data_IF_675868858194
#
_entry.id   IF_675868858194
#
_cell.length_a   1.000
_cell.length_b   1.000
_cell.length_c   1.000
_cell.angle_alpha   90.00
_cell.angle_beta   90.00
_cell.angle_gamma   90.00
#
_symmetry.space_group_name_H-M   'P 1'
#
loop_
_entity.id
_entity.type
_entity.pdbx_description
1 polymer ?
#
# COMPACT_ATOMS: atom_id res chain seq x y z
N UNK A 1 14.47 -8.29 -17.29
CA UNK A 1 13.10 -7.70 -16.99
C UNK A 1 13.64 -6.18 -16.20
N UNK A 2 12.72 -5.23 -16.82
CA UNK A 2 12.97 -3.88 -16.01
C UNK A 2 12.49 -3.43 -14.84
N UNK A 3 13.43 -4.07 -13.88
CA UNK A 3 13.83 -3.40 -12.37
C UNK A 3 12.65 -2.33 -11.96
N UNK A 4 11.69 -2.53 -11.32
CA UNK A 4 10.90 -1.54 -11.29
C UNK A 4 11.70 -0.73 -10.19
N UNK A 5 11.83 0.67 -10.75
CA UNK A 5 12.34 1.83 -9.62
C UNK A 5 11.18 2.14 -8.72
N UNK A 6 11.79 1.45 -7.24
CA UNK A 6 10.96 2.16 -6.04
C UNK A 6 10.96 3.52 -5.70
N UNK A 7 9.70 4.22 -5.96
CA UNK A 7 9.52 6.07 -5.93
C UNK A 7 10.36 5.70 -4.25
N UNK A 8 10.75 7.21 -4.81
CA UNK A 8 12.02 7.34 -3.48
C UNK A 8 11.67 7.77 -1.60
N UNK A 9 9.65 8.19 -2.25
CA UNK A 9 9.03 8.82 -1.43
C UNK A 9 9.21 7.65 -0.57
N UNK A 10 8.75 6.13 -1.07
CA UNK A 10 8.21 4.93 -0.37
C UNK A 10 9.42 4.53 0.06
N UNK A 11 10.47 4.56 -0.01
CA UNK A 11 12.01 3.46 0.31
C UNK A 11 12.07 3.06 1.88
N UNK A 12 11.86 4.38 2.63
CA UNK A 12 11.69 4.17 4.07
C UNK A 12 10.69 3.01 5.09
N UNK A 13 9.70 3.08 4.22
CA UNK A 13 8.54 2.31 4.61
C UNK A 13 8.81 0.86 3.96
N UNK A 14 9.38 0.94 2.53
CA UNK A 14 9.67 -0.70 1.80
C UNK A 14 10.88 -0.93 2.95
N UNK A 15 11.69 -0.39 3.42
CA UNK A 15 13.24 -0.25 4.21
C UNK A 15 12.49 -1.46 5.21
N UNK A 16 11.39 -0.84 6.23
CA UNK A 16 11.14 -1.57 7.61
C UNK A 16 10.22 -2.44 7.12
N UNK A 17 9.76 -3.09 6.16
CA UNK A 17 9.30 -3.75 5.83
C UNK A 17 10.44 -4.82 5.53
N UNK A 18 11.48 -4.80 4.77
CA UNK A 18 12.50 -5.39 4.19
C UNK A 18 13.44 -6.21 5.48
N UNK A 19 13.46 -4.96 6.75
CA UNK A 19 14.54 -5.52 7.47
C UNK A 19 13.64 -5.83 8.46
N UNK A 20 12.80 -6.14 8.70
CA UNK A 20 11.78 -6.72 10.00
C UNK A 20 11.64 -8.10 8.79
N UNK A 21 11.76 -8.53 7.93
CA UNK A 21 11.32 -9.58 7.04
C UNK A 21 12.80 -10.30 7.27
N UNK A 22 13.68 -9.99 6.81
CA UNK A 22 15.17 -10.72 6.73
C UNK A 22 15.62 -10.91 8.07
N UNK A 23 15.61 -9.84 9.38
CA UNK A 23 15.97 -10.25 11.08
C UNK A 23 14.71 -11.53 11.47
N UNK A 24 13.48 -11.72 10.85
CA UNK A 24 12.92 -12.84 11.18
C UNK A 24 12.86 -14.21 10.50
N UNK A 25 13.29 -13.88 8.92
CA UNK A 25 13.43 -14.70 8.15
C UNK A 25 11.75 -15.03 7.57
N UNK A 26 11.30 -13.90 7.34
CA UNK A 26 9.74 -14.14 7.06
C UNK A 26 10.11 -13.38 5.43
N UNK A 27 9.06 -13.94 4.65
CA UNK A 27 9.05 -13.59 3.22
C UNK A 27 8.16 -12.09 3.27
N UNK A 28 8.97 -11.13 2.13
CA UNK A 28 8.46 -9.63 2.17
C UNK A 28 7.29 -9.24 1.99
N UNK A 29 6.67 -10.06 0.90
CA UNK A 29 5.03 -10.05 0.78
C UNK A 29 4.15 -10.53 1.43
N UNK A 30 4.46 -11.62 2.64
CA UNK A 30 3.77 -12.08 3.39
C UNK A 30 3.35 -10.90 4.64
N UNK A 31 4.92 -10.31 4.71
CA UNK A 31 4.76 -9.09 5.79
C UNK A 31 3.65 -7.73 5.63
N UNK A 32 4.34 -7.61 4.43
CA UNK A 32 3.04 -6.67 3.54
C UNK A 32 1.55 -7.20 4.11
N UNK A 33 1.77 -8.11 3.24
CA UNK A 33 -0.16 -8.49 3.48
C UNK A 33 -0.21 -8.14 5.29
N UNK A 34 0.79 -9.01 6.42
CA UNK A 34 0.05 -8.96 7.19
C UNK A 34 -0.10 -7.32 7.90
N UNK A 35 0.84 -6.48 7.48
CA UNK A 35 0.56 -5.01 7.22
C UNK A 35 -0.23 -4.65 6.75
N UNK A 36 -0.88 -5.06 6.34
CA UNK A 36 -2.11 -4.40 5.50
C UNK A 36 -3.69 -4.87 6.45
N UNK A 37 -3.36 -6.18 6.98
CA UNK A 37 -4.68 -7.19 8.35
C UNK A 37 -4.51 -6.19 9.22
N UNK A 38 -2.78 -5.86 9.75
CA UNK A 38 -2.83 -4.92 10.88
C UNK A 38 -3.31 -3.26 10.40
N UNK A 39 -3.61 -2.52 9.75
CA UNK A 39 -3.86 -1.39 9.26
C UNK A 39 -5.19 -1.42 9.44
N UNK A 40 -6.06 -2.58 8.99
CA UNK A 40 -7.55 -2.91 8.31
C UNK A 40 -8.25 -2.97 10.27
N UNK A 41 -7.54 -3.96 10.82
CA UNK A 41 -7.84 -4.38 12.42
C UNK A 41 -7.59 -3.01 13.12
N UNK A 42 -6.64 -2.31 12.90
CA UNK A 42 -6.62 -1.04 14.03
C UNK A 42 -7.65 0.05 13.93
N UNK A 43 -8.47 0.16 12.45
CA UNK A 43 -9.33 0.94 12.17
C UNK A 43 -10.93 -0.01 12.40
N UNK A 44 -10.84 -0.68 12.60
CA UNK A 44 -12.10 -1.57 12.46
C UNK A 44 -13.06 -1.71 14.13
N UNK A 45 -13.56 -0.60 14.72
CA UNK A 45 -13.89 -0.93 15.70
C UNK A 45 -15.09 -2.24 15.84
N UNK A 46 -15.12 -2.92 16.75
CA UNK A 46 -16.25 -4.07 16.79
C UNK A 46 -15.50 -5.60 16.59
N UNK A 47 -14.53 -4.69 15.50
CA UNK A 47 -13.54 -6.41 14.79
C UNK A 47 -13.36 -7.49 15.76
N UNK A 48 -13.26 -8.44 15.75
CA UNK A 48 -12.38 -10.13 16.44
C UNK A 48 -11.17 -9.68 16.49
N UNK A 49 -10.34 -10.03 17.61
CA UNK A 49 -9.49 -10.44 17.70
C UNK A 49 -8.68 -10.82 16.19
N UNK A 50 -7.80 -10.64 15.42
CA UNK A 50 -7.18 -11.27 14.49
C UNK A 50 -6.79 -12.90 14.82
N UNK A 51 -7.68 -13.48 13.99
CA UNK A 51 -7.88 -14.98 14.48
C UNK A 51 -6.08 -15.84 13.60
N UNK A 52 -5.13 -16.20 14.54
CA UNK A 52 -4.03 -16.79 14.14
C UNK A 52 -2.76 -15.40 14.03
N UNK A 53 -3.20 -14.50 14.33
CA UNK A 53 -2.24 -13.48 14.52
C UNK A 53 -0.89 -14.09 15.09
N UNK A 54 0.14 -14.12 13.92
CA UNK A 54 1.29 -15.05 14.71
C UNK A 54 2.50 -13.60 15.20
N UNK A 55 2.25 -12.74 15.07
CA UNK A 55 3.62 -11.97 15.75
C UNK A 55 3.51 -11.46 17.18
N UNK A 56 4.80 -11.42 17.68
CA UNK A 56 4.52 -11.04 19.33
C UNK A 56 4.51 -9.88 19.51
N UNK A 57 4.74 -9.44 20.75
CA UNK A 57 4.03 -7.82 21.18
C UNK A 57 5.44 -6.91 20.93
N UNK A 58 6.41 -7.77 20.78
CA UNK A 58 7.79 -7.29 20.29
C UNK A 58 7.71 -6.77 18.68
N UNK A 59 7.45 -7.53 18.42
CA UNK A 59 7.19 -7.25 16.51
C UNK A 59 5.74 -6.13 16.32
N UNK A 60 4.95 -6.46 16.87
CA UNK A 60 3.67 -5.79 17.01
C UNK A 60 4.44 -4.12 16.92
N UNK A 61 5.37 -3.50 17.19
CA UNK A 61 5.56 -2.39 17.94
C UNK A 61 6.17 -1.93 16.63
N UNK A 62 7.37 -2.83 15.57
CA UNK A 62 7.32 -2.93 14.06
C UNK A 62 6.45 -2.47 13.31
N UNK A 63 5.59 -3.24 13.72
CA UNK A 63 3.92 -3.17 12.26
C UNK A 63 3.56 -1.66 12.97
N UNK A 64 3.71 -0.98 14.20
CA UNK A 64 3.22 0.26 14.86
C UNK A 64 3.95 1.39 14.11
N UNK A 65 5.07 0.60 14.08
CA UNK A 65 6.32 1.79 13.28
C UNK A 65 6.25 2.11 11.76
N UNK A 66 6.13 0.99 10.93
CA UNK A 66 5.44 0.97 9.97
C UNK A 66 4.35 2.14 10.35
N UNK A 67 2.81 1.54 10.34
CA UNK A 67 1.64 2.53 10.43
C UNK A 67 2.41 4.31 10.97
N UNK A 68 3.46 4.50 11.73
CA UNK A 68 3.76 6.09 11.59
C UNK A 68 4.15 6.05 10.18
N UNK A 69 5.28 5.14 9.94
CA UNK A 69 6.02 5.77 8.54
C UNK A 69 5.09 5.96 7.56
N UNK A 70 3.87 5.37 7.17
CA UNK A 70 2.72 5.37 6.20
C UNK A 70 2.03 6.53 6.66
N UNK A 71 1.74 6.76 7.80
CA UNK A 71 0.94 8.32 8.16
C UNK A 71 1.79 9.42 7.66
N UNK A 72 3.14 9.33 7.80
CA UNK A 72 3.89 10.50 7.56
C UNK A 72 4.45 11.02 6.54
N UNK A 73 4.58 9.11 5.69
CA UNK A 73 4.45 9.78 3.95
C UNK A 73 3.20 9.72 3.50
N UNK A 74 1.84 9.68 3.80
CA UNK A 74 0.30 10.20 3.42
C UNK A 74 0.56 11.17 3.48
N UNK A 75 1.39 12.03 4.47
CA UNK A 75 1.42 13.39 4.98
C UNK A 75 2.02 14.24 4.35
N UNK A 76 3.51 14.19 3.68
CA UNK A 76 4.47 14.47 2.84
C UNK A 76 3.51 14.83 1.33
N UNK A 77 2.96 13.44 0.95
CA UNK A 77 2.37 13.40 -0.77
C UNK A 77 1.26 13.94 -0.43
N UNK A 78 0.19 13.94 0.05
CA UNK A 78 -0.98 14.55 -0.15
C UNK A 78 -1.29 15.59 0.49
N UNK A 79 -0.70 17.15 -0.46
CA UNK A 79 -0.61 18.49 -0.41
C UNK A 79 -1.98 19.20 -0.20
N UNK A 80 -2.96 18.61 -1.47
CA UNK A 80 -4.29 19.22 -1.53
C UNK A 80 -5.67 18.69 -1.72
N UNK A 81 -6.61 18.88 -1.54
CA UNK A 81 -7.52 18.14 -1.79
C UNK A 81 -7.93 17.28 -2.53
N UNK A 82 -7.55 17.57 -3.81
CA UNK A 82 -7.64 17.05 -5.19
C UNK A 82 -5.83 15.87 -5.59
N UNK A 83 -5.30 15.61 -4.23
CA UNK A 83 -4.20 14.95 -4.55
C UNK A 83 -4.77 13.28 -3.79
N UNK A 84 -3.80 12.63 -4.65
CA UNK A 84 -4.08 11.01 -4.42
C UNK A 84 -2.74 10.74 -4.38
N UNK A 85 -2.39 9.73 -3.70
CA UNK A 85 -1.15 8.99 -3.09
C UNK A 85 -1.28 7.22 -3.00
N UNK A 86 -0.88 6.32 -3.99
CA UNK A 86 -1.13 5.22 -3.48
C UNK A 86 0.40 4.06 -3.01
N UNK A 87 0.51 4.40 -1.94
CA UNK A 87 2.27 3.75 -0.98
C UNK A 87 1.58 1.96 -0.99
N UNK A 88 0.56 2.17 -0.91
CA UNK A 88 -0.02 0.34 -1.08
C UNK A 88 0.88 -0.44 -2.66
N UNK A 89 0.33 0.59 -3.51
CA UNK A 89 0.32 -0.10 -4.61
C UNK A 89 1.65 0.13 -5.30
N UNK A 90 2.77 0.75 -4.85
CA UNK A 90 3.95 1.34 -4.98
C UNK A 90 4.86 0.38 -4.36
N UNK A 91 4.57 0.10 -2.68
CA UNK A 91 4.80 -1.35 -1.91
C UNK A 91 4.62 -2.65 -2.66
N UNK A 92 3.41 -2.96 -2.86
CA UNK A 92 2.87 -4.16 -3.59
C UNK A 92 4.26 -4.41 -4.93
N UNK A 93 4.59 -3.72 -6.01
CA UNK A 93 4.85 -3.72 -7.02
C UNK A 93 6.61 -3.63 -6.85
N UNK A 94 6.97 -2.64 -5.78
CA UNK A 94 8.53 -2.96 -5.43
C UNK A 94 8.86 -4.12 -4.85
N UNK A 95 7.79 -4.70 -3.91
CA UNK A 95 8.22 -6.24 -3.22
C UNK A 95 7.75 -7.45 -4.27
N UNK A 96 6.62 -7.39 -5.24
CA UNK A 96 6.84 -8.22 -5.99
C UNK A 96 7.49 -8.23 -6.97
N UNK A 97 8.56 -7.59 -7.50
CA UNK A 97 9.06 -7.20 -8.85
C UNK A 97 10.27 -8.14 -8.17
N UNK A 98 10.90 -8.29 -6.57
CA UNK A 98 11.89 -9.21 -6.12
C UNK A 98 11.65 -10.33 -6.78
N UNK A 99 10.04 -11.10 -6.09
CA UNK A 99 9.77 -12.16 -6.33
C UNK A 99 9.87 -13.17 -7.79
N UNK A 100 10.14 -14.15 -8.49
CA UNK A 100 9.47 -14.50 -9.41
C UNK A 100 8.27 -14.51 -10.03
N UNK A 101 7.76 -13.66 -11.22
CA UNK A 101 6.69 -13.70 -11.58
C UNK A 101 5.63 -15.09 -12.05
N UNK A 102 5.14 -15.50 -11.03
CA UNK A 102 3.96 -16.18 -11.29
C UNK A 102 3.12 -16.04 -10.74
N UNK A 103 1.90 -15.51 -10.72
CA UNK A 103 0.57 -16.59 -10.41
C UNK A 103 -0.54 -15.55 -9.92
N UNK A 104 -0.37 -14.27 -9.85
CA UNK A 104 -1.95 -13.42 -8.86
C UNK A 104 -2.60 -12.45 -10.09
N UNK A 105 -2.67 -12.44 -11.10
CA UNK A 105 -3.47 -11.88 -11.48
C UNK A 105 -3.83 -10.79 -11.73
N UNK A 106 -3.00 -9.81 -10.76
CA UNK A 106 -3.23 -8.44 -11.08
C UNK A 106 -2.46 -7.59 -11.90
N UNK A 107 -3.21 -7.24 -13.57
CA UNK A 107 -2.88 -6.69 -14.63
C UNK A 107 -2.26 -5.34 -13.53
N UNK A 108 -1.67 -4.75 -13.10
CA UNK A 108 -1.59 -3.40 -12.95
C UNK A 108 -2.25 -2.42 -13.87
N UNK A 109 -3.62 -1.38 -14.10
CA UNK A 109 -4.25 -1.24 -14.88
C UNK A 109 -2.72 0.83 -14.62
N UNK A 110 -2.06 0.62 -15.69
CA UNK A 110 -0.74 1.57 -15.32
C UNK A 110 -1.98 2.93 -15.19
N UNK A 111 -1.07 4.47 -14.32
CA UNK A 111 -1.34 5.40 -14.18
C UNK A 111 -2.45 6.10 -15.51
N UNK A 112 -1.41 6.02 -16.93
CA UNK A 112 -1.90 6.72 -17.77
C UNK A 112 -3.17 6.07 -18.50
N UNK A 113 -3.82 4.91 -18.15
CA UNK A 113 -4.93 4.24 -18.24
C UNK A 113 -5.76 4.70 -17.68
N UNK A 114 -5.21 4.67 -16.36
CA UNK A 114 -6.57 5.29 -15.34
C UNK A 114 -6.58 6.82 -15.56
N UNK A 115 -5.37 7.97 -15.84
CA UNK A 115 -5.63 9.06 -16.62
C UNK A 115 -6.54 9.30 -17.94
N UNK A 116 -6.31 8.12 -18.65
CA UNK A 116 -7.32 7.78 -19.97
C UNK A 116 -8.90 7.55 -19.51
N UNK A 117 -9.02 6.63 -18.85
CA UNK A 117 -10.08 6.21 -18.77
C UNK A 117 -10.92 7.47 -17.73
N UNK A 118 -10.47 8.10 -17.01
CA UNK A 118 -11.11 9.14 -16.50
C UNK A 118 -11.37 10.50 -17.53
N UNK A 119 -10.29 10.70 -18.32
CA UNK A 119 -10.85 11.51 -19.74
C UNK A 119 -12.04 11.24 -20.52
N UNK A 120 -11.75 10.21 -20.81
CA UNK A 120 -12.97 9.05 -21.59
C UNK A 120 -14.56 8.98 -20.85
N UNK A 121 -14.73 9.54 -19.16
CA UNK A 121 -15.72 9.16 -18.93
C UNK A 121 -16.17 10.99 -18.25
N UNK A 122 -15.43 11.94 -18.65
CA UNK A 122 -15.77 13.25 -18.20
C UNK A 122 -16.06 13.72 -19.73
N UNK A 123 -17.71 13.44 -19.60
CA UNK A 123 -18.46 13.81 -20.68
C UNK A 123 -18.98 15.47 -20.84
N UNK A 124 -18.89 16.22 -20.04
CA UNK A 124 -18.89 17.39 -19.49
C UNK A 124 -20.52 17.78 -19.43
N UNK A 125 -20.91 16.54 -18.85
CA UNK A 125 -23.04 16.92 -18.99
C UNK A 125 -22.91 17.38 -17.32
N UNK A 126 -22.40 18.88 -17.35
CA UNK A 126 -23.13 19.86 -15.93
C UNK A 126 -24.71 18.98 -15.66
N UNK A 127 -24.61 18.28 -14.62
CA UNK A 127 -26.44 17.84 -14.09
C UNK A 127 -26.99 18.76 -13.41
N UNK A 128 -27.28 19.69 -14.45
CA UNK A 128 -28.29 20.88 -13.92
C UNK A 128 -29.42 20.16 -13.05
N UNK A 129 -28.92 20.22 -11.62
CA UNK A 129 -30.05 19.40 -10.50
C UNK A 129 -31.41 20.29 -11.07
N UNK A 130 -32.50 20.09 -11.27
CA UNK A 130 -33.62 20.83 -10.65
C UNK A 130 -33.93 20.76 -9.42
N UNK A 131 -34.44 21.29 -8.96
CA UNK A 131 -35.23 21.78 -7.49
C UNK A 131 -36.51 20.68 -7.67
#
# INVERSE_FOLDING_TARGET
MPTFDTPYAIRPLEKLIMDFSYANGYDPLNVFRDFLAYIIHGFSPDAPSLHNWKYKRQQNVIFMNMVIEWTQLMQREIQDDTDWYDPFGDLYMALASRGTQQSQGQFFTPVHICDLMVMCSDTGEKKTGRE
#
